data_IF_059406177738
#
_entry.id   IF_059406177738
#
_cell.length_a   1.000
_cell.length_b   1.000
_cell.length_c   1.000
_cell.angle_alpha   90.00
_cell.angle_beta   90.00
_cell.angle_gamma   90.00
#
_symmetry.space_group_name_H-M   'P 1'
#
loop_
_entity.id
_entity.type
_entity.pdbx_description
1 polymer ?
#
# COMPACT_ATOMS: atom_id res chain seq x y z
N UNK A 1 0.96 13.41 -30.17
CA UNK A 1 -0.07 12.78 -29.77
C UNK A 1 -0.75 12.97 -28.55
N UNK A 2 -1.47 13.61 -28.28
CA UNK A 2 -1.90 13.29 -26.74
C UNK A 2 -2.80 12.19 -26.44
N UNK A 3 -3.17 11.40 -25.05
CA UNK A 3 -4.05 10.21 -25.09
C UNK A 3 -5.44 10.05 -25.68
N UNK A 4 -6.18 11.29 -25.52
CA UNK A 4 -6.98 11.71 -26.31
C UNK A 4 -6.76 11.28 -27.68
N UNK A 5 -6.09 12.01 -28.35
CA UNK A 5 -6.33 11.88 -29.49
C UNK A 5 -5.64 10.43 -30.25
N UNK A 6 -5.05 9.64 -29.43
CA UNK A 6 -4.70 8.27 -29.36
C UNK A 6 -6.04 7.56 -29.54
N UNK A 7 -6.53 7.34 -28.52
CA UNK A 7 -8.47 6.88 -28.64
C UNK A 7 -8.96 7.00 -29.63
N UNK A 8 -8.87 8.05 -30.40
CA UNK A 8 -9.60 8.33 -31.26
C UNK A 8 -9.24 8.00 -32.76
N UNK A 9 -7.92 7.50 -32.78
CA UNK A 9 -7.44 6.61 -33.52
C UNK A 9 -7.54 5.10 -33.47
N UNK A 10 -7.34 4.63 -32.14
CA UNK A 10 -7.43 3.17 -31.37
C UNK A 10 -8.87 2.79 -31.95
N UNK A 11 -9.92 3.50 -31.68
CA UNK A 11 -10.99 3.45 -32.02
C UNK A 11 -11.73 2.98 -33.07
N UNK A 12 -10.86 4.06 -34.12
CA UNK A 12 -11.54 3.63 -35.76
C UNK A 12 -10.36 2.28 -35.99
N UNK A 13 -9.20 2.11 -35.32
CA UNK A 13 -8.25 0.69 -35.86
C UNK A 13 -8.88 -0.52 -35.24
N UNK A 14 -9.64 -0.04 -34.03
CA UNK A 14 -10.39 -1.38 -33.58
C UNK A 14 -11.94 -1.67 -34.44
N UNK A 15 -12.29 -0.43 -35.02
CA UNK A 15 -13.51 -1.17 -35.60
C UNK A 15 -13.11 -1.25 -37.11
N UNK A 16 -11.88 -1.13 -37.55
CA UNK A 16 -11.17 -1.89 -38.57
C UNK A 16 -10.95 -3.24 -38.71
N UNK A 17 -10.38 -3.46 -37.24
CA UNK A 17 -10.16 -4.81 -36.97
C UNK A 17 -11.05 -6.19 -36.63
N UNK A 18 -12.48 -5.36 -36.37
CA UNK A 18 -13.59 -6.16 -36.40
C UNK A 18 -13.08 -6.70 -34.57
N UNK A 19 -12.56 -6.24 -34.09
CA UNK A 19 -12.41 -6.30 -32.26
C UNK A 19 -13.27 -5.61 -31.46
N UNK A 20 -14.77 -6.17 -31.27
CA UNK A 20 -15.99 -5.93 -30.36
C UNK A 20 -15.12 -5.48 -28.75
N UNK A 21 -14.28 -6.46 -28.58
CA UNK A 21 -13.55 -6.47 -27.22
C UNK A 21 -13.42 -4.73 -26.85
N UNK A 22 -12.08 -4.54 -27.91
CA UNK A 22 -11.26 -3.33 -27.82
C UNK A 22 -12.01 -1.91 -27.98
N UNK A 23 -13.07 -2.21 -29.12
CA UNK A 23 -13.66 -1.15 -29.33
C UNK A 23 -14.79 -0.71 -28.34
N UNK A 24 -15.03 -1.84 -27.33
CA UNK A 24 -16.61 -1.67 -25.87
C UNK A 24 -15.71 -0.70 -24.88
N UNK A 25 -14.50 -1.49 -24.90
CA UNK A 25 -13.65 -0.83 -23.62
C UNK A 25 -12.90 0.80 -24.01
N UNK A 26 -12.37 1.17 -24.99
CA UNK A 26 -11.79 2.47 -25.85
C UNK A 26 -13.19 3.36 -25.65
N UNK A 27 -14.37 2.87 -26.21
CA UNK A 27 -16.15 4.14 -25.90
C UNK A 27 -15.83 4.03 -24.47
N UNK A 28 -15.90 3.05 -23.53
CA UNK A 28 -16.08 3.19 -22.29
C UNK A 28 -15.43 4.16 -21.72
N UNK A 29 -13.98 3.98 -21.92
CA UNK A 29 -12.96 4.96 -21.22
C UNK A 29 -13.42 6.28 -21.74
N UNK A 30 -13.51 6.60 -23.20
CA UNK A 30 -13.63 8.03 -23.65
C UNK A 30 -15.12 8.22 -22.99
N UNK A 31 -15.79 7.63 -22.81
CA UNK A 31 -16.97 8.19 -21.81
C UNK A 31 -16.63 8.84 -20.71
N UNK A 32 -15.68 7.63 -20.11
CA UNK A 32 -15.05 8.28 -18.27
C UNK A 32 -14.35 9.64 -18.75
N UNK A 33 -13.85 9.60 -19.38
CA UNK A 33 -12.88 11.12 -19.59
C UNK A 33 -13.94 12.26 -20.05
N UNK A 34 -15.03 11.99 -20.95
CA UNK A 34 -15.78 13.00 -20.83
C UNK A 34 -16.91 13.38 -19.95
N UNK A 35 -17.33 12.72 -18.89
CA UNK A 35 -17.38 12.51 -17.67
C UNK A 35 -16.65 13.24 -16.75
N UNK A 36 -15.91 13.37 -16.66
CA UNK A 36 -14.70 13.92 -16.38
C UNK A 36 -14.65 14.93 -16.45
N UNK A 37 -14.24 15.54 -17.61
CA UNK A 37 -14.80 16.85 -18.32
C UNK A 37 -15.60 17.81 -18.12
N UNK A 38 -16.62 17.04 -18.13
CA UNK A 38 -18.21 17.75 -17.67
C UNK A 38 -18.20 18.12 -16.10
N UNK A 39 -17.95 17.46 -15.36
CA UNK A 39 -17.90 17.97 -13.68
C UNK A 39 -16.34 18.43 -13.45
N UNK A 40 -15.58 18.87 -13.99
CA UNK A 40 -14.29 19.49 -13.85
C UNK A 40 -14.92 21.09 -14.70
N UNK A 41 -15.92 20.84 -15.45
CA UNK A 41 -16.14 22.24 -16.43
C UNK A 41 -14.85 22.79 -17.01
N UNK A 42 -14.04 22.18 -17.88
CA UNK A 42 -12.71 22.07 -17.76
C UNK A 42 -11.94 21.17 -19.40
N UNK A 43 -11.19 21.49 -19.79
CA UNK A 43 -10.26 20.23 -20.49
C UNK A 43 -9.37 19.43 -19.52
N UNK A 44 -9.63 18.24 -19.43
CA UNK A 44 -8.52 17.94 -18.61
C UNK A 44 -6.98 18.02 -19.15
N UNK A 45 -6.24 17.53 -17.81
CA UNK A 45 -5.25 17.99 -18.33
C UNK A 45 -4.49 16.82 -18.45
N UNK A 46 -3.25 15.96 -18.86
CA UNK A 46 -2.86 14.67 -19.19
C UNK A 46 -2.77 13.67 -18.22
N UNK A 47 -2.34 14.46 -16.79
CA UNK A 47 -2.19 14.16 -15.23
C UNK A 47 -3.58 13.36 -15.00
N UNK A 48 -4.46 14.43 -15.26
CA UNK A 48 -6.14 13.87 -15.11
C UNK A 48 -6.50 12.63 -15.57
N UNK A 49 -6.44 12.72 -17.26
CA UNK A 49 -6.50 11.73 -18.03
C UNK A 49 -5.68 10.17 -17.42
N UNK A 50 -4.51 10.47 -17.26
CA UNK A 50 -3.88 9.22 -16.48
C UNK A 50 -4.67 8.76 -15.26
N UNK A 51 -5.28 10.15 -14.58
CA UNK A 51 -5.76 9.33 -13.37
C UNK A 51 -7.49 8.73 -13.68
N UNK A 52 -7.99 9.28 -14.56
CA UNK A 52 -9.43 8.54 -14.94
C UNK A 52 -9.04 6.99 -15.11
N UNK A 53 -7.86 6.81 -15.98
CA UNK A 53 -7.54 5.36 -16.65
C UNK A 53 -7.06 4.75 -15.28
N UNK A 54 -6.48 4.89 -14.32
CA UNK A 54 -5.98 4.16 -13.41
C UNK A 54 -7.27 3.94 -12.75
N UNK A 55 -8.17 4.89 -12.61
CA UNK A 55 -9.51 4.82 -11.37
C UNK A 55 -10.40 3.58 -12.39
N UNK A 56 -10.55 3.28 -13.77
CA UNK A 56 -10.88 2.93 -14.23
C UNK A 56 -10.21 0.86 -14.22
N UNK A 57 -8.97 0.80 -14.66
CA UNK A 57 -8.52 -0.07 -14.02
C UNK A 57 -8.92 -0.78 -12.57
N UNK A 58 -8.48 0.29 -11.78
CA UNK A 58 -9.10 -0.01 -10.09
C UNK A 58 -10.33 -0.64 -10.17
N UNK A 59 -11.55 -0.10 -10.54
CA UNK A 59 -12.57 -0.59 -10.63
C UNK A 59 -13.03 -2.48 -11.48
N UNK A 60 -12.24 -2.10 -12.60
CA UNK A 60 -12.19 -3.68 -13.14
C UNK A 60 -11.12 -4.61 -12.29
N UNK A 61 -9.92 -4.68 -12.05
CA UNK A 61 -9.63 -5.44 -10.39
C UNK A 61 -10.29 -5.41 -9.43
N UNK A 62 -10.74 -4.40 -9.06
CA UNK A 62 -11.51 -4.67 -7.57
C UNK A 62 -13.13 -5.63 -8.28
N UNK A 63 -13.57 -5.36 -9.15
CA UNK A 63 -14.80 -6.77 -9.93
C UNK A 63 -13.99 -8.03 -10.01
N UNK A 64 -12.92 -7.85 -10.63
CA UNK A 64 -12.29 -9.14 -10.86
C UNK A 64 -11.98 -10.23 -9.55
N UNK A 65 -11.49 -9.44 -8.86
CA UNK A 65 -11.37 -10.23 -7.39
C UNK A 65 -12.60 -10.74 -6.69
N UNK A 66 -13.96 -9.73 -6.83
CA UNK A 66 -15.45 -10.42 -6.55
C UNK A 66 -15.50 -11.09 -7.53
N UNK A 67 -15.68 -11.29 -8.80
CA UNK A 67 -16.08 -12.48 -9.50
C UNK A 67 -15.34 -12.96 -9.31
N UNK A 68 -14.13 -13.20 -9.55
CA UNK A 68 -12.75 -14.43 -8.76
C UNK A 68 -13.64 -15.03 -7.67
N UNK A 69 -14.32 -14.70 -6.59
CA UNK A 69 -14.83 -15.24 -5.33
C UNK A 69 -16.22 -15.72 -5.71
N UNK A 70 -17.11 -15.12 -6.65
CA UNK A 70 -18.27 -16.06 -7.25
C UNK A 70 -18.00 -16.85 -8.13
N UNK A 71 -16.66 -17.44 -8.45
CA UNK A 71 -16.85 -18.82 -9.44
C UNK A 71 -16.65 -18.05 -11.06
N UNK A 72 -17.01 -17.23 -11.29
CA UNK A 72 -17.07 -16.77 -12.86
C UNK A 72 -15.77 -16.19 -13.56
N UNK A 73 -15.12 -17.01 -13.79
CA UNK A 73 -14.09 -17.25 -14.49
C UNK A 73 -13.97 -16.90 -15.80
N UNK A 74 -14.70 -16.58 -16.89
CA UNK A 74 -15.14 -16.08 -18.30
C UNK A 74 -15.39 -14.11 -18.10
N UNK A 75 -16.09 -13.98 -17.01
CA UNK A 75 -15.58 -12.40 -16.35
C UNK A 75 -14.60 -12.41 -16.12
N UNK A 76 -13.63 -12.76 -15.03
CA UNK A 76 -12.80 -12.11 -14.92
C UNK A 76 -11.42 -12.53 -15.78
N UNK A 77 -11.31 -13.44 -16.82
CA UNK A 77 -10.42 -12.98 -18.48
C UNK A 77 -11.08 -11.96 -19.02
N UNK A 78 -12.45 -11.80 -19.09
CA UNK A 78 -12.72 -10.66 -19.99
C UNK A 78 -12.30 -9.37 -19.76
N UNK A 79 -12.52 -9.14 -18.54
CA UNK A 79 -11.48 -7.71 -17.80
C UNK A 79 -10.37 -7.66 -17.32
N UNK A 80 -9.55 -8.83 -17.49
CA UNK A 80 -8.19 -9.35 -17.55
C UNK A 80 -7.74 -8.69 -19.32
N UNK A 81 -8.37 -8.30 -20.38
CA UNK A 81 -8.21 -8.59 -21.32
C UNK A 81 -8.52 -6.73 -21.66
N UNK A 82 -9.66 -6.58 -20.97
CA UNK A 82 -9.72 -4.85 -20.82
C UNK A 82 -8.61 -4.19 -20.03
N UNK A 83 -8.25 -5.05 -18.99
CA UNK A 83 -7.17 -4.12 -18.07
C UNK A 83 -5.78 -4.42 -18.99
N UNK A 84 -5.67 -5.32 -19.76
CA UNK A 84 -4.34 -5.22 -20.60
C UNK A 84 -4.68 -4.18 -21.87
N UNK A 85 -5.99 -4.19 -22.28
CA UNK A 85 -5.93 -2.58 -23.24
C UNK A 85 -5.87 -1.57 -22.94
N UNK A 86 -6.14 -1.08 -21.29
CA UNK A 86 -5.93 0.11 -20.83
C UNK A 86 -4.81 0.53 -20.39
N UNK A 87 -3.99 -0.58 -19.56
CA UNK A 87 -2.42 -0.65 -20.16
C UNK A 87 -1.80 0.32 -20.56
N UNK A 88 -1.97 0.05 -22.56
CA UNK A 88 -1.38 0.43 -23.17
C UNK A 88 -1.60 1.83 -22.96
N UNK A 89 -2.77 2.72 -22.40
CA UNK A 89 -2.59 3.60 -22.88
C UNK A 89 -1.80 4.71 -21.51
N UNK A 90 -1.40 3.71 -20.42
CA UNK A 90 -0.49 3.96 -19.34
C UNK A 90 1.15 4.22 -20.04
N UNK A 91 1.42 5.35 -19.54
CA UNK A 91 3.24 5.28 -19.60
C UNK A 91 3.96 4.02 -18.66
N UNK A 92 4.77 3.47 -19.17
CA UNK A 92 5.07 1.99 -18.41
C UNK A 92 5.57 2.76 -17.10
N UNK A 93 4.51 2.24 -16.05
CA UNK A 93 4.41 2.40 -14.48
C UNK A 93 5.66 1.90 -14.22
N UNK A 94 6.59 2.61 -13.62
CA UNK A 94 7.54 1.85 -12.77
C UNK A 94 6.86 1.26 -12.05
N UNK A 95 7.63 -0.14 -11.76
CA UNK A 95 7.28 -1.46 -10.99
C UNK A 95 7.55 -0.91 -9.55
N UNK A 96 6.18 -1.66 -9.21
CA UNK A 96 6.07 -1.17 -7.44
C UNK A 96 8.05 -0.57 -6.56
N UNK A 97 8.64 -2.39 -6.95
CA UNK A 97 9.57 -2.61 -6.30
C UNK A 97 10.33 -1.20 -6.89
N UNK A 98 11.06 -0.92 -8.05
CA UNK A 98 11.69 0.24 -8.32
C UNK A 98 11.36 1.84 -8.13
N UNK A 99 9.70 2.08 -7.96
CA UNK A 99 9.32 3.13 -7.28
C UNK A 99 9.46 2.87 -5.82
N UNK A 100 9.36 1.79 -4.88
CA UNK A 100 9.20 1.44 -3.97
C UNK A 100 11.06 2.08 -3.48
N UNK A 101 11.64 1.76 -4.52
CA UNK A 101 13.49 1.81 -4.11
C UNK A 101 13.48 3.72 -4.23
N UNK A 102 13.39 4.11 -4.98
CA UNK A 102 13.53 5.43 -5.49
C UNK A 102 12.96 6.55 -4.68
N UNK A 103 11.66 5.88 -4.20
CA UNK A 103 11.26 6.34 -2.91
C UNK A 103 12.62 6.46 -1.71
N UNK A 104 12.17 5.17 -1.30
CA UNK A 104 13.29 5.34 0.07
C UNK A 104 14.40 6.00 -0.26
N UNK A 105 15.31 5.86 -1.23
CA UNK A 105 16.23 6.69 -1.63
C UNK A 105 16.18 8.14 -1.32
N UNK A 106 15.58 8.61 -1.54
CA UNK A 106 15.00 9.91 -1.83
C UNK A 106 14.32 10.51 -0.64
N UNK A 107 13.37 9.56 0.44
CA UNK A 107 13.53 9.85 1.31
C UNK A 107 14.23 9.59 2.17
N UNK A 108 15.47 8.77 2.39
CA UNK A 108 16.54 8.86 3.08
C UNK A 108 17.40 10.16 2.67
N UNK A 109 17.65 10.55 1.58
CA UNK A 109 18.54 11.60 1.02
C UNK A 109 17.71 13.04 1.41
N UNK A 110 16.20 12.82 1.58
CA UNK A 110 15.76 14.40 2.24
C UNK A 110 15.78 14.45 3.71
N UNK A 111 16.02 13.47 4.59
CA UNK A 111 16.84 13.36 5.64
C UNK A 111 15.38 13.54 6.50
N UNK A 112 14.63 13.31 6.21
CA UNK A 112 12.73 13.10 7.30
C UNK A 112 12.60 12.25 7.98
N UNK A 113 12.30 11.92 8.69
CA UNK A 113 12.60 10.77 9.84
C UNK A 113 10.98 11.15 10.45
N UNK A 114 9.60 12.21 10.34
CA UNK A 114 8.76 12.07 11.02
C UNK A 114 7.58 12.09 10.20
N UNK A 115 6.33 12.19 10.80
CA UNK A 115 5.31 12.93 9.72
C UNK A 115 5.10 13.98 9.59
N UNK A 116 5.97 15.26 10.97
CA UNK A 116 6.20 16.37 10.42
C UNK A 116 6.94 16.62 8.86
N UNK A 117 8.01 15.94 8.88
CA UNK A 117 8.80 16.01 7.35
C UNK A 117 8.03 15.69 6.47
N UNK A 118 6.47 15.19 6.32
CA UNK A 118 5.95 14.53 5.12
C UNK A 118 6.06 15.39 4.04
N UNK A 119 6.00 16.67 4.25
CA UNK A 119 5.92 17.81 3.24
C UNK A 119 7.46 17.86 2.25
N UNK A 120 8.32 17.76 3.05
CA UNK A 120 9.75 17.41 2.58
C UNK A 120 9.98 16.15 2.01
N UNK A 121 9.69 15.34 2.53
CA UNK A 121 10.07 13.73 1.69
C UNK A 121 9.04 13.53 0.59
N UNK A 122 7.42 14.45 0.39
CA UNK A 122 6.80 14.07 -0.54
C UNK A 122 7.55 14.95 -1.50
N UNK A 123 8.18 16.34 -1.39
CA UNK A 123 8.68 17.35 -2.20
C UNK A 123 9.68 16.10 -2.92
N UNK A 124 11.12 15.66 -1.59
CA UNK A 124 12.10 14.79 -2.80
C UNK A 124 11.48 13.63 -3.52
N UNK A 125 10.81 12.99 -2.96
CA UNK A 125 10.02 11.17 -4.12
C UNK A 125 9.62 12.11 -5.24
N UNK A 126 8.57 13.22 -4.92
CA UNK A 126 8.13 14.17 -6.62
C UNK A 126 8.85 14.05 -7.56
N UNK A 127 10.35 15.22 -6.67
CA UNK A 127 11.32 15.52 -7.64
C UNK A 127 12.13 14.44 -8.37
N UNK A 128 12.64 12.67 -7.39
CA UNK A 128 13.30 11.82 -7.80
C UNK A 128 12.40 11.10 -8.34
N UNK A 129 11.30 11.29 -8.68
CA UNK A 129 9.90 10.43 -9.23
C UNK A 129 9.60 11.61 -10.59
N UNK A 130 10.07 12.69 -10.93
CA UNK A 130 9.83 13.12 -12.01
C UNK A 130 8.28 13.12 -12.66
N UNK A 131 7.18 12.56 -12.19
CA UNK A 131 6.27 12.71 -12.39
C UNK A 131 6.04 11.31 -13.12
N UNK A 132 7.17 10.25 -13.47
CA UNK A 132 7.04 9.03 -13.39
C UNK A 132 6.13 7.87 -12.98
N UNK A 133 5.28 8.53 -11.79
CA UNK A 133 4.60 8.01 -10.57
C UNK A 133 3.38 8.55 -10.17
N UNK A 134 1.94 7.73 -9.90
CA UNK A 134 1.03 8.53 -9.45
C UNK A 134 1.55 9.17 -7.86
N UNK A 135 1.01 10.90 -7.57
CA UNK A 135 1.94 11.36 -6.48
C UNK A 135 0.79 10.44 -5.30
N UNK A 136 -0.19 9.64 -5.86
CA UNK A 136 -1.51 8.84 -4.41
C UNK A 136 -0.01 7.61 -3.91
N UNK A 137 0.52 6.73 -5.09
CA UNK A 137 0.98 5.82 -4.52
C UNK A 137 2.52 6.30 -3.72
N UNK A 138 3.27 7.31 -4.40
CA UNK A 138 4.39 7.64 -3.71
C UNK A 138 4.09 8.60 -2.49
N UNK A 139 2.72 9.11 -2.46
CA UNK A 139 1.96 9.98 -0.94
C UNK A 139 1.97 8.35 0.14
N UNK A 140 1.48 7.33 -0.37
CA UNK A 140 1.12 6.31 0.21
C UNK A 140 2.39 5.77 0.69
N UNK A 141 3.42 5.60 0.10
CA UNK A 141 4.52 4.58 0.61
C UNK A 141 5.37 5.37 1.53
N UNK A 142 5.26 7.09 1.18
CA UNK A 142 6.11 8.01 1.66
C UNK A 142 5.52 7.63 3.25
N UNK A 143 4.10 8.20 3.52
CA UNK A 143 3.40 7.89 4.69
C UNK A 143 3.73 6.36 5.61
N UNK A 144 3.44 5.41 4.51
CA UNK A 144 4.10 4.08 5.05
C UNK A 144 5.36 4.37 5.62
N UNK A 145 6.16 4.53 5.04
CA UNK A 145 7.64 4.76 5.75
C UNK A 145 8.02 5.76 7.03
N UNK A 146 7.65 6.94 6.62
CA UNK A 146 7.76 7.77 7.18
C UNK A 146 6.50 7.65 8.94
N UNK A 147 5.36 6.72 8.96
CA UNK A 147 4.88 5.87 10.25
C UNK A 147 5.99 5.08 10.40
N UNK A 148 6.66 4.36 9.84
CA UNK A 148 7.59 3.19 10.35
C UNK A 148 8.64 4.14 11.35
N UNK A 149 9.19 5.43 10.49
CA UNK A 149 10.51 5.92 10.86
C UNK A 149 10.27 6.52 12.37
N UNK A 150 8.73 7.39 12.16
CA UNK A 150 8.05 7.89 13.49
C UNK A 150 7.80 6.79 14.53
N UNK A 151 7.52 5.67 14.57
CA UNK A 151 7.41 4.37 15.16
C UNK A 151 8.72 4.22 15.95
N UNK A 152 9.87 3.93 15.00
CA UNK A 152 11.26 3.36 15.34
C UNK A 152 11.41 4.97 15.96
N UNK A 153 11.23 6.19 15.74
CA UNK A 153 11.20 7.37 16.45
C UNK A 153 10.97 7.62 17.62
N UNK A 154 9.85 7.31 17.74
CA UNK A 154 8.97 7.62 19.10
C UNK A 154 9.47 6.53 20.02
N UNK A 155 10.50 5.28 19.32
CA UNK A 155 11.15 4.18 20.13
C UNK A 155 12.51 4.36 20.48
N UNK A 156 13.03 5.55 19.30
CA UNK A 156 14.77 6.08 19.66
C UNK A 156 14.48 6.93 20.67
N UNK A 157 13.57 8.05 20.76
CA UNK A 157 13.28 9.29 21.44
C UNK A 157 12.99 8.96 23.17
N UNK A 158 12.85 7.88 23.37
CA UNK A 158 12.50 7.31 24.62
C UNK A 158 14.09 6.49 25.19
N UNK A 159 14.50 6.13 23.91
CA UNK A 159 15.97 5.64 24.05
C UNK A 159 17.32 6.89 24.33
N UNK A 160 17.04 8.43 24.30
CA UNK A 160 17.95 9.05 24.90
C UNK A 160 18.22 10.03 25.66
N UNK A 161 19.06 9.86 26.89
CA UNK A 161 19.99 10.37 26.94
C UNK A 161 21.20 9.19 27.18
N UNK A 162 21.57 8.24 26.49
CA UNK A 162 22.38 7.36 27.18
C UNK A 162 23.32 6.68 26.05
N UNK A 163 24.02 7.19 25.02
CA UNK A 163 24.60 6.71 23.43
C UNK A 163 25.69 7.74 24.09
N UNK A 164 25.32 9.08 24.67
CA UNK A 164 26.93 9.56 24.26
C UNK A 164 28.13 8.69 25.20
N UNK A 165 27.83 7.96 25.91
CA UNK A 165 28.48 6.82 26.87
C UNK A 165 28.22 5.28 25.93
N UNK A 166 28.82 4.57 25.02
CA UNK A 166 28.82 3.57 24.91
C UNK A 166 30.42 2.96 24.68
N UNK A 167 30.76 2.27 25.66
CA UNK A 167 31.71 1.33 25.77
C UNK A 167 31.37 0.38 26.63
N UNK A 168 30.44 0.08 27.60
CA UNK A 168 30.35 -0.26 29.16
C UNK A 168 28.60 -1.11 28.11
N UNK A 169 29.05 -2.64 28.82
CA UNK A 169 28.00 -3.67 29.07
C UNK A 169 26.85 -3.14 29.75
N UNK A 170 26.05 -1.55 30.82
CA UNK A 170 25.56 -1.56 30.61
C UNK A 170 24.62 -1.16 29.85
N UNK A 171 24.69 -0.96 28.48
CA UNK A 171 24.46 0.19 27.23
C UNK A 171 23.70 -1.20 26.24
N UNK A 172 24.57 -2.57 26.62
CA UNK A 172 23.82 -3.53 26.31
C UNK A 172 22.13 -4.32 27.06
N UNK A 173 22.76 -4.38 28.56
CA UNK A 173 21.72 -4.09 29.20
C UNK A 173 20.52 -3.20 29.22
N UNK A 174 20.67 -2.37 28.82
CA UNK A 174 19.55 -0.66 28.41
C UNK A 174 18.64 -1.43 27.59
N UNK A 175 19.72 -1.34 26.31
CA UNK A 175 19.00 -1.96 25.10
C UNK A 175 18.33 -3.30 24.64
N UNK A 176 18.68 -4.03 25.89
CA UNK A 176 17.52 -5.76 26.26
C UNK A 176 16.57 -4.79 26.57
N UNK A 177 16.28 -3.60 27.76
CA UNK A 177 14.83 -3.16 28.88
C UNK A 177 14.20 -2.58 27.73
N UNK A 178 14.87 -2.00 26.85
CA UNK A 178 13.75 -0.67 25.20
C UNK A 178 13.41 -1.81 24.59
N UNK A 179 13.95 -3.01 24.42
CA UNK A 179 13.65 -4.17 23.62
C UNK A 179 12.23 -4.97 24.37
N UNK A 180 12.25 -5.56 25.73
CA UNK A 180 11.28 -5.58 26.72
C UNK A 180 10.21 -4.92 26.43
N UNK A 181 10.47 -3.44 26.27
CA UNK A 181 9.27 -3.05 26.62
C UNK A 181 8.62 -2.50 25.14
N UNK A 182 9.06 -2.78 24.27
CA UNK A 182 8.79 -2.58 22.56
C UNK A 182 7.97 -4.25 22.49
N UNK A 183 8.43 -5.27 23.05
CA UNK A 183 7.92 -6.29 22.95
C UNK A 183 6.61 -6.50 23.21
N UNK A 184 6.46 -5.75 24.85
CA UNK A 184 4.90 -5.79 25.91
C UNK A 184 3.65 -4.63 25.05
N UNK A 185 4.06 -3.55 24.02
CA UNK A 185 3.70 -2.90 23.78
C UNK A 185 3.02 -3.54 22.37
N UNK A 186 3.96 -4.40 21.57
CA UNK A 186 3.57 -5.44 20.58
C UNK A 186 2.70 -6.71 20.87
N UNK A 187 2.60 -6.86 21.61
CA UNK A 187 1.47 -7.96 22.63
C UNK A 187 0.25 -7.02 22.74
N UNK A 188 -0.01 -5.83 22.90
CA UNK A 188 -0.84 -4.76 22.50
C UNK A 188 -1.78 -5.50 21.51
N UNK A 189 -1.10 -4.97 20.25
CA UNK A 189 -1.66 -5.63 18.83
C UNK A 189 -2.12 -6.88 18.47
N UNK A 190 -1.02 -7.71 19.13
CA UNK A 190 -1.64 -9.02 18.92
C UNK A 190 -3.00 -9.47 19.65
N UNK A 191 -3.58 -8.87 20.99
CA UNK A 191 -4.75 -8.81 21.72
C UNK A 191 -5.56 -8.38 20.83
N UNK A 192 -5.60 -7.19 20.15
CA UNK A 192 -6.42 -6.29 19.62
C UNK A 192 -6.92 -7.35 18.07
N UNK A 193 -6.35 -7.84 17.74
CA UNK A 193 -6.27 -8.66 16.44
C UNK A 193 -7.06 -9.72 16.83
N UNK A 194 -7.06 -11.03 18.10
CA UNK A 194 -7.93 -11.74 18.52
C UNK A 194 -9.34 -10.95 18.75
N UNK A 195 -9.13 -9.57 19.44
CA UNK A 195 -10.76 -9.06 19.72
C UNK A 195 -11.82 -9.21 18.38
N UNK A 196 -10.79 -7.93 17.34
CA UNK A 196 -11.48 -7.87 16.11
C UNK A 196 -12.08 -9.08 15.26
N UNK A 197 -10.85 -10.31 15.33
CA UNK A 197 -11.46 -11.69 14.97
C UNK A 197 -12.65 -11.86 15.38
N UNK A 198 -12.77 -12.35 17.01
CA UNK A 198 -13.58 -12.64 17.24
C UNK A 198 -15.10 -11.79 17.19
N UNK A 199 -15.10 -10.53 17.13
CA UNK A 199 -16.09 -9.44 16.60
C UNK A 199 -16.49 -9.93 15.26
N UNK A 200 -15.80 -9.99 14.39
CA UNK A 200 -15.83 -10.86 12.98
C UNK A 200 -16.56 -12.00 13.01
N UNK A 201 -15.86 -12.80 13.67
CA UNK A 201 -17.01 -14.02 13.77
C UNK A 201 -18.18 -14.01 14.50
N UNK A 202 -18.51 -12.93 15.40
CA UNK A 202 -19.86 -13.11 16.08
C UNK A 202 -21.09 -12.31 15.29
N UNK A 203 -20.15 -11.31 14.23
CA UNK A 203 -21.81 -10.55 13.50
C UNK A 203 -21.71 -11.13 12.09
N UNK A 204 -20.38 -12.23 11.29
CA UNK A 204 -20.82 -12.49 10.10
C UNK A 204 -21.69 -14.16 10.35
N UNK A 205 -22.03 -14.13 8.98
CA UNK A 205 -23.02 -15.24 9.36
C UNK A 205 -22.00 -16.66 8.83
N UNK A 206 -22.24 -17.91 9.40
CA UNK A 206 -22.10 -18.97 9.26
C UNK A 206 -21.26 -19.23 7.63
N UNK A 207 -21.89 -19.00 7.03
CA UNK A 207 -21.50 -18.91 5.60
C UNK A 207 -20.92 -18.12 4.78
N UNK A 208 -20.42 -16.95 5.36
CA UNK A 208 -20.15 -15.34 5.15
C UNK A 208 -17.93 -15.60 4.65
N UNK A 209 -17.27 -15.31 3.85
CA UNK A 209 -16.19 -14.88 3.72
C UNK A 209 -15.37 -14.06 5.33
N UNK A 210 -16.61 -13.57 5.64
CA UNK A 210 -16.20 -12.66 6.49
C UNK A 210 -15.69 -13.72 8.48
N UNK A 211 -16.46 -15.13 8.48
CA UNK A 211 -16.14 -15.62 9.33
C UNK A 211 -15.00 -16.19 9.67
N UNK A 212 -14.59 -16.92 8.25
CA UNK A 212 -13.27 -17.45 7.90
C UNK A 212 -12.02 -16.46 7.86
N UNK A 213 -12.40 -15.04 7.47
CA UNK A 213 -10.86 -14.13 7.47
C UNK A 213 -11.20 -13.38 9.44
N UNK A 214 -12.30 -13.92 10.16
CA UNK A 214 -12.09 -13.74 11.75
C UNK A 214 -11.58 -14.70 12.10
N UNK A 215 -11.84 -15.75 11.94
CA UNK A 215 -11.06 -16.87 12.41
C UNK A 215 -9.55 -16.72 11.54
N UNK A 216 -9.48 -15.88 11.05
CA UNK A 216 -7.89 -16.02 10.38
C UNK A 216 -6.78 -15.49 11.17
N UNK A 217 -7.80 -14.04 11.07
CA UNK A 217 -7.60 -12.94 12.31
C UNK A 217 -6.84 -13.70 13.72
N UNK A 218 -8.03 -14.01 13.94
CA UNK A 218 -7.77 -14.75 15.61
C UNK A 218 -6.80 -15.73 15.34
N UNK A 219 -5.92 -16.70 14.69
CA UNK A 219 -5.45 -17.07 14.64
C UNK A 219 -3.71 -16.67 14.51
N UNK A 220 -3.80 -15.55 13.25
CA UNK A 220 -2.71 -14.79 13.27
C UNK A 220 -2.53 -14.08 14.91
N UNK A 221 -3.72 -13.44 15.96
CA UNK A 221 -3.77 -13.05 17.41
C UNK A 221 -3.14 -13.86 18.03
N UNK A 222 -3.45 -14.83 17.93
CA UNK A 222 -3.10 -16.60 18.78
C UNK A 222 -1.47 -16.42 18.80
N UNK A 223 -1.35 -16.82 17.46
CA UNK A 223 0.20 -17.28 17.23
C UNK A 223 1.20 -16.05 17.85
N UNK A 224 0.56 -14.65 17.24
CA UNK A 224 1.43 -13.31 17.94
C UNK A 224 1.69 -13.29 19.17
N UNK A 225 0.26 -13.65 19.85
CA UNK A 225 0.85 -13.74 21.55
C UNK A 225 1.93 -14.58 21.72
N UNK A 226 1.78 -15.92 21.59
CA UNK A 226 2.69 -16.94 21.78
C UNK A 226 3.98 -16.60 21.42
N UNK A 227 4.18 -16.24 20.30
CA UNK A 227 5.57 -15.85 19.95
C UNK A 227 6.15 -14.37 20.43
N UNK A 228 5.02 -13.82 20.72
CA UNK A 228 5.88 -12.76 21.55
C UNK A 228 6.73 -13.32 23.11
N UNK A 229 5.25 -13.92 23.60
CA UNK A 229 5.94 -14.57 25.27
C UNK A 229 6.95 -15.42 25.03
N UNK A 230 6.93 -15.42 23.61
CA UNK A 230 8.65 -16.43 23.67
C UNK A 230 9.93 -15.25 23.79
N UNK A 231 9.42 -14.11 23.10
CA UNK A 231 10.93 -13.20 22.82
C UNK A 231 10.67 -12.66 23.84
N UNK A 232 10.28 -12.26 24.77
CA UNK A 232 9.69 -11.92 26.46
C UNK A 232 10.56 -12.74 27.17
N UNK A 233 10.62 -14.03 27.25
CA UNK A 233 11.19 -15.03 27.74
C UNK A 233 12.21 -15.00 27.99
N UNK A 234 13.52 -14.93 26.16
CA UNK A 234 14.23 -14.95 25.67
C UNK A 234 14.93 -13.36 26.04
N UNK A 235 14.40 -12.31 25.72
CA UNK A 235 14.83 -11.41 26.17
C UNK A 235 14.60 -11.12 27.69
N UNK A 236 14.41 -12.00 28.51
CA UNK A 236 14.66 -11.16 30.16
C UNK A 236 15.49 -12.26 30.48
N UNK A 237 15.78 -13.61 30.02
CA UNK A 237 16.72 -14.92 30.17
C UNK A 237 18.51 -13.80 29.63
N UNK A 238 18.52 -13.32 28.66
CA UNK A 238 19.45 -12.09 27.93
C UNK A 238 20.08 -11.47 28.72
N UNK A 239 18.86 -10.39 29.73
CA UNK A 239 18.79 -9.69 30.50
C UNK A 239 20.05 -9.81 31.76
N UNK A 240 19.27 -11.39 32.38
CA UNK A 240 19.77 -11.66 33.29
C UNK A 240 20.76 -12.43 33.76
N UNK A 241 21.63 -12.99 31.83
CA UNK A 241 23.36 -13.03 31.57
C UNK A 241 23.70 -11.73 31.13
N UNK A 242 23.02 -10.61 31.40
CA UNK A 242 23.72 -8.96 30.88
C UNK A 242 23.79 -8.47 32.31
N UNK A 243 23.51 -8.95 33.43
CA UNK A 243 23.28 -8.33 34.75
C UNK A 243 24.11 -9.36 35.60
#
# INVERSE_FOLDING_TARGET
MTIQEQLTVDMKDAMKAQDAERLSTVRMLKTALKNKQIDAMRELTEDEVMAVIKTQIKQLKDASETFRAAGRTETVEANEREIATLEKYLPAQMDEAALSQIVKDAVTASGATSKADQGKAMGAAMKAVAGRADGNRVKAIVESMLTAFTLAAMLALTAHPALAAAQDAAFAASGVRIMRVFLMLMGIVSVNFIIMGAVSVMTASGRDHGHHHGLQQMAMGIFGTILMAGLIVIATAALQRLG
#
